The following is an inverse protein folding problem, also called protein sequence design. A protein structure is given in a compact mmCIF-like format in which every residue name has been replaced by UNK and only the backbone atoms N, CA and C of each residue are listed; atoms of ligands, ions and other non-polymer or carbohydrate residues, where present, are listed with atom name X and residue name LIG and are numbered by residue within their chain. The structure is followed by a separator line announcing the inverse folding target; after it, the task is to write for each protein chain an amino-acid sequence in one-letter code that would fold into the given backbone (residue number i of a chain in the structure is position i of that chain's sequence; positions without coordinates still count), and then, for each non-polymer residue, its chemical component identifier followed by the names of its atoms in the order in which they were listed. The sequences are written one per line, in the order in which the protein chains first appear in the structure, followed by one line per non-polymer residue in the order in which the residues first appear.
data_IF_319885309527
#
_entry.id   IF_319885309527
#
_cell.length_a   1.000
_cell.length_b   1.000
_cell.length_c   1.000
_cell.angle_alpha   90.00
_cell.angle_beta   90.00
_cell.angle_gamma   90.00
#
_symmetry.space_group_name_H-M   'P 1'
#
loop_
_entity.id
_entity.type
_entity.pdbx_description
1 polymer ?
#
# COMPACT_ATOMS: atom_id res chain seq x y z
N UNK A 1 -5.03 -16.20 21.31
CA UNK A 1 -4.06 -15.30 21.01
C UNK A 1 -3.49 -15.79 19.89
N UNK A 2 -3.31 -14.61 18.56
CA UNK A 2 -2.37 -15.32 17.09
C UNK A 2 -1.21 -15.82 17.20
N UNK A 3 -0.92 -16.26 16.98
CA UNK A 3 0.75 -16.45 16.93
C UNK A 3 1.05 -15.02 15.43
N UNK A 4 2.37 -14.95 15.61
CA UNK A 4 2.86 -13.87 14.82
C UNK A 4 2.74 -14.09 13.55
N UNK A 5 2.73 -15.58 13.02
CA UNK A 5 2.35 -16.00 11.44
C UNK A 5 0.70 -15.78 11.13
N UNK A 6 -0.17 -16.33 12.14
CA UNK A 6 -1.34 -16.14 11.72
C UNK A 6 -1.76 -14.20 11.82
N UNK A 7 -0.78 -13.41 12.33
CA UNK A 7 -1.29 -11.83 12.67
C UNK A 7 -0.61 -11.13 11.15
N UNK A 8 0.31 -11.85 10.67
CA UNK A 8 1.02 -11.57 9.26
C UNK A 8 0.20 -11.71 8.16
N UNK A 9 -0.38 -13.14 8.42
CA UNK A 9 -1.56 -13.15 7.29
C UNK A 9 -2.59 -12.39 7.37
N UNK A 10 -2.98 -12.08 8.47
CA UNK A 10 -4.49 -11.43 8.56
C UNK A 10 -3.69 -10.08 7.53
N UNK A 11 -2.72 -9.86 7.76
CA UNK A 11 -2.37 -8.81 7.31
C UNK A 11 -2.32 -8.54 5.86
N UNK A 12 -1.59 -9.51 5.26
CA UNK A 12 -1.69 -9.11 3.78
C UNK A 12 -2.92 -9.62 3.42
N UNK A 13 -3.94 -10.41 4.26
CA UNK A 13 -5.26 -11.37 4.07
C UNK A 13 -5.99 -9.54 3.48
N UNK A 14 -5.78 -9.02 4.40
CA UNK A 14 -6.65 -7.22 4.06
C UNK A 14 -6.21 -6.36 3.24
N UNK A 15 -5.00 -6.65 2.96
CA UNK A 15 -3.91 -5.81 2.26
C UNK A 15 -4.24 -6.28 0.83
N UNK A 16 -4.86 -7.66 0.61
CA UNK A 16 -4.70 -7.76 -1.30
C UNK A 16 -5.98 -7.82 -1.80
N UNK A 17 -6.84 -6.97 -0.74
CA UNK A 17 -8.02 -5.99 -1.80
C UNK A 17 -7.81 -4.43 -2.12
N UNK A 18 -8.16 -4.37 -3.65
CA UNK A 18 -7.87 -2.52 -3.39
C UNK A 18 -8.54 -1.70 -3.01
N UNK A 19 -9.69 -1.95 -2.44
CA UNK A 19 -10.76 -1.05 -1.70
C UNK A 19 -10.67 -0.96 0.11
N UNK A 20 -9.83 -1.82 0.14
CA UNK A 20 -9.22 -2.00 1.48
C UNK A 20 -7.96 -1.02 1.54
N UNK A 21 -7.06 -1.29 0.18
CA UNK A 21 -6.23 -0.99 0.20
C UNK A 21 -6.35 1.30 0.27
N UNK A 22 -7.02 1.23 -0.49
CA UNK A 22 -7.98 2.72 -1.01
C UNK A 22 -8.27 3.09 0.48
N UNK A 23 -9.19 2.23 1.18
CA UNK A 23 -9.25 3.02 3.14
C UNK A 23 -8.22 2.85 3.42
N UNK A 24 -7.44 2.58 3.21
CA UNK A 24 -6.46 2.85 4.56
C UNK A 24 -5.47 4.13 3.70
N UNK A 25 -4.93 4.41 2.47
CA UNK A 25 -4.27 5.59 2.34
C UNK A 25 -5.31 6.79 2.24
N UNK A 26 -6.47 6.63 2.77
CA UNK A 26 -6.97 7.78 3.25
C UNK A 26 -7.04 7.94 4.67
N UNK A 27 -6.55 6.97 5.41
CA UNK A 27 -6.76 7.31 6.58
C UNK A 27 -4.97 7.31 7.53
N UNK A 28 -4.34 7.49 6.35
CA UNK A 28 -3.12 7.96 6.38
C UNK A 28 -2.79 9.47 6.40
N UNK A 29 -3.78 9.62 5.62
CA UNK A 29 -3.83 11.33 5.76
C UNK A 29 -4.46 12.28 7.08
N UNK A 30 -5.46 11.18 8.24
CA UNK A 30 -6.20 11.41 9.15
C UNK A 30 -7.14 10.42 9.60
N UNK A 31 -7.89 10.40 10.31
CA UNK A 31 -8.61 10.32 11.14
C UNK A 31 -9.95 10.38 10.34
N UNK A 32 -10.94 9.88 10.32
CA UNK A 32 -12.17 9.81 9.36
C UNK A 32 -13.41 8.98 9.62
N UNK A 33 -14.42 10.12 9.73
CA UNK A 33 -16.09 8.71 10.07
C UNK A 33 -16.11 8.09 8.97
N UNK A 34 -16.56 6.87 9.19
CA UNK A 34 -17.25 5.88 8.41
C UNK A 34 -17.98 6.10 7.17
N UNK A 35 -18.90 7.04 7.26
CA UNK A 35 -19.59 7.69 6.23
C UNK A 35 -18.44 8.50 5.26
N UNK A 36 -17.12 9.48 5.19
CA UNK A 36 -16.41 9.13 4.57
C UNK A 36 -15.90 8.51 4.17
N UNK A 37 -15.28 7.71 4.56
CA UNK A 37 -14.66 6.30 4.15
C UNK A 37 -15.47 5.45 2.34
N UNK A 38 -16.56 5.75 3.32
CA UNK A 38 -17.89 4.76 2.10
C UNK A 38 -17.93 5.73 0.54
N UNK A 39 -17.77 7.23 1.02
CA UNK A 39 -18.47 8.09 -0.35
C UNK A 39 -17.51 7.93 -1.59
N UNK A 40 -16.47 7.73 -1.55
CA UNK A 40 -15.77 7.30 -2.33
C UNK A 40 -16.04 6.14 -3.56
N UNK A 41 -16.89 5.37 -2.83
CA UNK A 41 -17.10 3.88 -3.33
C UNK A 41 -18.47 3.90 -3.80
N UNK A 42 -18.30 3.11 -4.76
CA UNK A 42 -19.87 2.26 -5.25
C UNK A 42 -19.64 1.27 -4.76
N UNK A 43 -20.05 0.65 -3.64
CA UNK A 43 -20.73 -0.33 -2.86
C UNK A 43 -21.35 -0.21 -1.49
N UNK A 44 -22.13 -1.00 -1.13
CA UNK A 44 -23.51 -1.00 0.06
C UNK A 44 -22.42 -0.36 1.31
N UNK A 45 -23.59 -0.20 2.19
CA UNK A 45 -23.08 0.07 3.37
C UNK A 45 -22.60 -0.92 4.64
N UNK A 46 -23.69 -2.12 3.92
CA UNK A 46 -22.71 -3.37 4.90
C UNK A 46 -21.55 -4.05 4.26
N UNK A 47 -21.11 -3.41 2.75
CA UNK A 47 -20.00 -3.65 2.11
C UNK A 47 -18.48 -3.46 3.17
N UNK A 48 -18.74 -1.58 3.09
CA UNK A 48 -17.59 -1.33 3.51
C UNK A 48 -17.86 -1.65 5.11
N UNK A 49 -18.67 -1.99 6.05
CA UNK A 49 -18.71 -2.50 7.09
C UNK A 49 -17.82 -3.51 7.35
N UNK A 50 -18.30 -4.47 6.14
CA UNK A 50 -17.13 -5.23 6.03
C UNK A 50 -15.33 -5.50 6.17
N UNK A 51 -15.21 -4.43 4.94
CA UNK A 51 -14.12 -4.38 4.97
C UNK A 51 -13.54 -3.46 6.29
N UNK A 52 -14.00 -2.59 6.76
CA UNK A 52 -13.62 -2.06 7.75
C UNK A 52 -13.36 -3.61 9.23
N UNK A 53 -13.92 -3.99 9.28
CA UNK A 53 -14.03 -5.38 10.45
C UNK A 53 -12.84 -5.64 10.05
N UNK A 54 -12.46 -6.53 8.59
CA UNK A 54 -11.39 -7.21 8.33
C UNK A 54 -10.29 -6.39 8.84
N UNK A 55 -9.87 -4.99 7.82
CA UNK A 55 -8.68 -4.24 8.50
C UNK A 55 -8.69 -3.94 10.03
N UNK A 56 -9.59 -3.44 11.23
CA UNK A 56 -9.99 -3.95 12.16
C UNK A 56 -9.20 -5.01 12.53
N UNK A 57 -9.87 -6.23 12.34
CA UNK A 57 -9.35 -7.49 12.82
C UNK A 57 -7.96 -7.47 12.46
N UNK A 58 -7.17 -7.73 11.26
CA UNK A 58 -5.44 -7.36 11.05
C UNK A 58 -4.79 -6.36 11.74
N UNK A 59 -5.62 -5.86 12.92
CA UNK A 59 -4.75 -4.38 13.60
C UNK A 59 -4.51 -3.26 12.20
N UNK A 60 -4.95 -3.33 11.39
CA UNK A 60 -4.30 -2.02 10.32
C UNK A 60 -5.36 -0.40 10.87
N UNK A 61 -6.08 -0.98 11.49
CA UNK A 61 -6.81 0.42 11.99
C UNK A 61 -7.79 0.32 13.32
N UNK A 62 -8.35 1.41 13.63
CA UNK A 62 -9.03 0.81 15.48
C UNK A 62 -10.19 2.09 14.62
N UNK A 63 -11.16 1.78 15.11
CA UNK A 63 -12.69 2.20 15.38
C UNK A 63 -12.85 2.64 16.43
N UNK A 64 -13.68 3.67 16.78
CA UNK A 64 -14.17 4.63 18.15
C UNK A 64 -15.50 5.36 17.88
N UNK A 65 -15.93 5.38 18.94
CA UNK A 65 -17.23 5.75 19.25
C UNK A 65 -17.40 7.47 19.35
N UNK A 66 -17.41 8.40 19.01
CA UNK A 66 -17.03 9.74 19.36
C UNK A 66 -18.49 10.32 19.28
N UNK A 67 -19.60 10.25 20.50
CA UNK A 67 -20.73 11.04 20.44
C UNK A 67 -21.39 10.34 19.77
N UNK A 68 -22.03 10.48 18.26
CA UNK A 68 -23.10 9.76 17.50
C UNK A 68 -22.07 9.09 16.10
N UNK A 69 -20.37 9.47 16.38
CA UNK A 69 -20.21 9.49 14.97
C UNK A 69 -18.52 8.02 15.56
N UNK A 70 -18.72 7.65 14.32
CA UNK A 70 -17.75 6.49 14.35
C UNK A 70 -17.09 7.03 13.67
N UNK A 71 -15.57 6.81 13.93
CA UNK A 71 -14.19 7.45 13.40
C UNK A 71 -13.48 6.01 13.14
N UNK A 72 -12.84 5.77 12.44
CA UNK A 72 -11.62 5.35 11.91
C UNK A 72 -10.07 6.00 11.93
N UNK A 73 -9.23 4.93 12.50
CA UNK A 73 -8.01 5.69 12.95
C UNK A 73 -7.02 4.55 11.86
N UNK A 74 -6.13 5.09 11.13
CA UNK A 74 -4.93 4.27 11.26
C UNK A 74 -4.30 3.50 12.50
N UNK A 75 -4.17 2.42 12.55
CA UNK A 75 -2.73 1.73 13.39
C UNK A 75 -2.17 1.35 12.62
N UNK A 76 -0.40 1.50 13.19
CA UNK A 76 0.73 1.48 12.35
C UNK A 76 1.25 0.27 12.76
N UNK A 77 0.63 -0.67 13.64
CA UNK A 77 1.33 -1.43 13.94
C UNK A 77 1.20 -2.72 13.22
N UNK A 78 0.26 -3.04 12.63
CA UNK A 78 -0.02 -3.86 11.73
C UNK A 78 0.69 -3.71 10.38
N UNK A 79 0.68 -2.34 9.58
CA UNK A 79 2.22 -2.23 8.99
C UNK A 79 3.33 -2.41 9.12
N UNK A 80 3.69 -1.92 10.58
CA UNK A 80 5.38 -2.48 11.11
C UNK A 80 5.25 -3.93 10.98
N UNK A 81 4.65 -5.07 11.04
CA UNK A 81 4.64 -6.33 10.95
C UNK A 81 5.18 -7.01 9.59
N UNK A 82 4.19 -6.19 8.82
CA UNK A 82 4.17 -6.31 7.01
C UNK A 82 5.66 -5.75 6.71
N UNK A 83 6.09 -4.60 6.99
CA UNK A 83 7.30 -4.40 6.59
C UNK A 83 8.46 -4.68 7.28
N UNK A 84 8.43 -5.40 8.69
CA UNK A 84 9.34 -5.80 9.16
C UNK A 84 9.55 -7.31 7.79
N UNK A 85 8.33 -7.96 7.81
CA UNK A 85 8.50 -8.90 6.93
C UNK A 85 9.49 -8.80 5.81
N UNK A 86 8.81 -7.80 4.83
CA UNK A 86 9.27 -7.43 3.68
C UNK A 86 10.92 -6.95 3.43
N UNK A 87 11.11 -6.78 4.83
CA UNK A 87 12.80 -6.16 5.10
C UNK A 87 13.29 -6.81 5.12
N UNK A 88 12.93 -8.34 5.53
CA UNK A 88 13.44 -9.37 5.15
C UNK A 88 14.34 -9.96 3.55
N UNK A 89 13.70 -9.45 2.20
CA UNK A 89 14.09 -9.45 1.34
C UNK A 89 14.19 -7.94 0.73
N UNK A 90 14.95 -6.98 1.43
CA UNK A 90 14.98 -5.76 1.19
C UNK A 90 16.32 -5.70 0.08
N UNK A 91 17.35 -6.43 0.41
CA UNK A 91 18.60 -6.27 -0.01
C UNK A 91 18.15 -7.16 -1.54
N UNK A 92 17.25 -7.43 -2.20
CA UNK A 92 17.06 -9.00 -3.20
C UNK A 92 16.33 -7.42 -4.44
N UNK A 93 16.01 -6.43 -4.23
CA UNK A 93 15.04 -5.33 -4.78
C UNK A 93 16.21 -4.33 -4.33
N UNK A 94 16.88 -3.84 -3.74
CA UNK A 94 17.96 -2.95 -3.74
C UNK A 94 19.00 -3.21 -4.88
N UNK A 95 19.07 -4.60 -4.56
CA UNK A 95 20.25 -4.83 -6.12
C UNK A 95 20.31 -4.34 -7.15
N UNK A 96 18.84 -4.85 -6.83
CA UNK A 96 18.36 -4.87 -8.25
C UNK A 96 18.12 -3.38 -8.65
N UNK A 97 17.28 -2.41 -8.07
CA UNK A 97 17.31 -0.89 -8.10
C UNK A 97 18.84 -0.39 -8.48
N UNK A 98 20.04 -0.61 -7.54
CA UNK A 98 20.87 -0.33 -7.88
C UNK A 98 21.55 -0.72 -9.27
N UNK A 99 21.32 -1.75 -9.57
CA UNK A 99 22.03 -2.36 -11.01
C UNK A 99 21.36 -1.00 -11.91
N UNK A 100 19.96 -1.07 -11.96
CA UNK A 100 19.13 -0.44 -12.72
C UNK A 100 19.55 1.13 -12.43
N UNK A 101 19.75 2.08 -11.20
CA UNK A 101 20.60 3.13 -11.72
C UNK A 101 21.75 3.16 -11.86
N UNK A 102 22.71 2.45 -11.56
CA UNK A 102 24.03 2.01 -12.29
C UNK A 102 23.61 1.77 -13.95
N UNK A 103 22.37 1.70 -14.71
CA UNK A 103 22.37 1.80 -15.75
C UNK A 103 21.86 2.63 -16.31
N UNK A 104 20.88 3.56 -15.97
CA UNK A 104 20.60 4.77 -16.04
C UNK A 104 21.79 5.89 -15.79
N UNK A 105 22.49 5.65 -14.97
CA UNK A 105 23.96 6.83 -14.96
C UNK A 105 24.41 6.60 -16.11
N UNK A 106 25.02 5.25 -16.67
CA UNK A 106 25.96 5.07 -18.13
C UNK A 106 24.98 5.50 -18.78
N UNK A 107 23.81 5.59 -18.74
CA UNK A 107 22.78 5.95 -20.57
C UNK A 107 22.83 7.10 -20.21
N UNK A 108 22.98 7.88 -19.24
CA UNK A 108 22.54 9.59 -19.17
C UNK A 108 24.22 10.06 -19.30
N UNK A 109 25.63 9.35 -18.91
CA UNK A 109 26.59 9.91 -19.95
C UNK A 109 26.64 9.90 -21.07
N UNK A 110 25.86 8.86 -21.72
CA UNK A 110 26.06 8.19 -23.32
C UNK A 110 25.17 9.89 -23.61
N UNK A 111 23.91 10.04 -22.91
CA UNK A 111 22.49 10.92 -23.47
C UNK A 111 23.52 12.56 -23.41
N UNK A 112 24.15 12.91 -22.36
CA UNK A 112 25.43 13.92 -22.38
C UNK A 112 25.76 14.21 -23.73
N UNK A 113 26.12 12.74 -24.68
CA UNK A 113 26.90 12.92 -25.59
C UNK A 113 26.57 13.80 -27.07
N UNK A 114 24.91 13.76 -26.78
CA UNK A 114 23.67 13.80 -27.76
C UNK A 114 22.49 14.16 -27.83
N UNK A 115 22.09 12.78 -27.20
CA UNK A 115 20.68 11.93 -27.37
C UNK A 115 19.59 12.38 -26.31
N UNK A 116 18.65 12.50 -26.85
CA UNK A 116 16.87 12.85 -25.99
C UNK A 116 17.09 11.56 -25.52
N UNK A 117 17.07 11.72 -23.58
CA UNK A 117 16.54 10.61 -22.90
C UNK A 117 15.00 10.60 -22.55
N UNK A 118 13.58 9.73 -22.30
CA UNK A 118 14.41 8.57 -22.81
C UNK A 118 13.92 8.68 -24.37
N UNK A 119 14.85 7.75 -25.40
CA UNK A 119 14.49 7.83 -26.51
C UNK A 119 13.22 6.96 -26.48
N UNK A 120 12.32 7.51 -28.06
CA UNK A 120 10.85 6.99 -28.26
C UNK A 120 10.96 5.30 -28.76
N UNK A 121 10.25 4.24 -27.57
CA UNK A 121 10.94 2.94 -28.42
C UNK A 121 10.41 3.49 -29.46
N UNK A 122 10.93 1.92 -30.30
CA UNK A 122 10.18 1.82 -31.43
C UNK A 122 9.00 0.69 -31.52
N UNK A 123 8.60 0.49 -32.17
CA UNK A 123 6.84 -0.38 -32.14
C UNK A 123 7.22 -1.88 -32.25
N UNK A 124 8.34 -2.21 -32.49
CA UNK A 124 8.96 -3.73 -32.16
C UNK A 124 9.51 -3.86 -30.81
N UNK A 125 9.62 -3.12 -30.21
CA UNK A 125 9.86 -2.77 -28.65
C UNK A 125 9.05 -3.04 -27.51
N UNK A 126 7.67 -3.00 -28.01
CA UNK A 126 6.45 -2.96 -26.88
C UNK A 126 5.97 -4.16 -27.77
N UNK A 127 5.56 -5.00 -26.31
CA UNK A 127 5.04 -6.23 -26.14
C UNK A 127 4.05 -6.55 -26.93
#
# INVERSE_FOLDING_TARGET
MRSPSDSLSAVFAALADPTRRAILLRLAEGAAPVGELARPFDISAPAVSKHLRVLSEAGLIEREVDARWRICRLRADGMRDAHGWLETYRQFWEDSLDRLKVFVELSSAERDAGDAWPPAPSPEEKP
#
